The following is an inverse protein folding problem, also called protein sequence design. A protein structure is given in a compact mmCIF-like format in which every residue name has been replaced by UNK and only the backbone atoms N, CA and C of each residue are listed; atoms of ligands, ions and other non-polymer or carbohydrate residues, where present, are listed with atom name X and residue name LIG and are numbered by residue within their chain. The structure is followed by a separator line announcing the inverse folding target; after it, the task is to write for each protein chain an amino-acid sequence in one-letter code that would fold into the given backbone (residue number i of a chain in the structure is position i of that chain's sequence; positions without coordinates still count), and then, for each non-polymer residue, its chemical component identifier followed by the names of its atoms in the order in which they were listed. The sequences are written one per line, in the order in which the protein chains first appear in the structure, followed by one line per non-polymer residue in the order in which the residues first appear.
data_IF_935162288638
#
_entry.id   IF_935162288638
#
_cell.length_a   1.000
_cell.length_b   1.000
_cell.length_c   1.000
_cell.angle_alpha   90.00
_cell.angle_beta   90.00
_cell.angle_gamma   90.00
#
_symmetry.space_group_name_H-M   'P 1'
#
loop_
_entity.id
_entity.type
_entity.pdbx_description
1 polymer ?
#
# COMPACT_ATOMS: atom_id res chain seq x y z
N UNK A 1 -9.26 14.53 -9.84
CA UNK A 1 -8.46 14.54 -9.15
C UNK A 1 -8.82 14.97 -8.33
N UNK A 2 -9.90 15.76 -8.17
CA UNK A 2 -10.64 16.66 -7.07
C UNK A 2 -10.89 16.19 -5.43
N UNK A 3 -11.54 14.42 -6.40
CA UNK A 3 -11.83 14.00 -5.18
C UNK A 3 -11.12 12.64 -4.51
N UNK A 4 -10.14 12.67 -4.84
CA UNK A 4 -9.22 12.49 -3.91
C UNK A 4 -7.72 13.32 -3.17
N UNK A 5 -7.96 14.72 -3.95
CA UNK A 5 -7.35 15.70 -3.14
C UNK A 5 -7.92 16.76 -2.58
N UNK A 6 -9.15 16.61 -2.56
CA UNK A 6 -9.90 17.64 -1.62
C UNK A 6 -10.15 17.43 -0.39
N UNK A 7 -10.23 15.72 -0.14
CA UNK A 7 -9.91 15.32 1.49
C UNK A 7 -8.83 15.19 2.16
N UNK A 8 -7.67 15.58 0.84
CA UNK A 8 -6.47 16.03 1.87
C UNK A 8 -6.25 17.64 2.33
N UNK A 9 -6.54 18.11 1.61
CA UNK A 9 -6.75 19.58 1.23
C UNK A 9 -7.94 20.14 2.99
N UNK A 10 -8.62 19.84 3.31
CA UNK A 10 -9.47 19.82 4.09
C UNK A 10 -8.17 19.27 5.29
N UNK A 11 -7.63 18.69 5.13
CA UNK A 11 -7.30 17.85 6.32
C UNK A 11 -6.05 18.82 6.91
N UNK A 12 -5.31 19.34 5.90
CA UNK A 12 -4.13 20.04 6.14
C UNK A 12 -4.63 21.84 6.51
N UNK A 13 -6.08 22.13 5.87
CA UNK A 13 -6.34 23.27 6.52
C UNK A 13 -7.09 23.57 7.94
N UNK A 14 -7.19 22.05 8.16
CA UNK A 14 -8.18 22.07 9.53
C UNK A 14 -7.01 21.47 10.79
N UNK A 15 -5.79 21.34 9.79
CA UNK A 15 -4.45 21.29 10.86
C UNK A 15 -3.72 22.53 11.15
N UNK A 16 -3.60 23.34 9.91
CA UNK A 16 -3.25 24.56 10.35
C UNK A 16 -4.20 25.20 11.14
N UNK A 17 -5.33 25.26 11.05
CA UNK A 17 -6.54 25.88 12.00
C UNK A 17 -6.66 25.75 13.29
N UNK A 18 -6.08 24.25 13.16
CA UNK A 18 -6.46 23.75 14.95
C UNK A 18 -4.53 23.60 15.82
N UNK A 19 -3.68 23.89 14.62
CA UNK A 19 -2.67 24.74 15.59
C UNK A 19 -2.86 26.34 15.93
N UNK A 20 -3.64 27.44 15.20
CA UNK A 20 -3.79 28.84 15.60
C UNK A 20 -4.93 28.83 16.32
N UNK A 21 -5.73 27.33 16.82
CA UNK A 21 -6.79 27.70 17.52
C UNK A 21 -6.61 27.42 18.81
N UNK A 22 -5.89 27.79 19.83
CA UNK A 22 -5.69 26.71 21.20
C UNK A 22 -6.82 26.32 21.79
N UNK A 23 -7.70 27.20 21.48
CA UNK A 23 -9.42 26.63 22.44
C UNK A 23 -9.95 25.44 21.93
N UNK A 24 -9.58 24.98 20.85
CA UNK A 24 -9.97 23.39 20.72
C UNK A 24 -8.93 22.49 20.87
N UNK A 25 -9.91 21.71 22.13
CA UNK A 25 -9.59 20.56 22.65
C UNK A 25 -9.22 19.18 21.72
N UNK A 26 -10.29 19.12 20.86
CA UNK A 26 -10.13 17.98 20.12
C UNK A 26 -10.27 18.32 18.75
N UNK A 27 -9.25 17.71 17.22
CA UNK A 27 -9.56 17.77 15.97
C UNK A 27 -9.65 16.24 15.99
N UNK A 28 -11.20 16.11 15.06
CA UNK A 28 -11.48 14.93 14.95
C UNK A 28 -11.73 14.59 12.86
N UNK A 29 -11.04 13.47 12.71
CA UNK A 29 -10.67 13.48 11.18
C UNK A 29 -11.22 11.73 11.28
N UNK A 30 -12.58 12.08 10.62
CA UNK A 30 -12.81 10.53 9.36
C UNK A 30 -12.54 10.56 8.33
N UNK A 31 -11.78 9.37 7.91
CA UNK A 31 -10.72 9.03 6.53
C UNK A 31 -11.26 7.74 5.94
N UNK A 32 -10.44 7.66 4.76
CA UNK A 32 -10.96 5.73 4.26
C UNK A 32 -9.27 5.16 4.64
N UNK A 33 -9.47 4.09 4.72
CA UNK A 33 -8.38 3.23 4.74
C UNK A 33 -7.36 3.84 3.32
N UNK A 34 -7.30 4.03 2.27
CA UNK A 34 -6.48 4.81 1.32
C UNK A 34 -6.12 5.53 1.81
N UNK A 35 -6.48 6.51 2.36
CA UNK A 35 -5.68 7.98 3.08
C UNK A 35 -5.10 7.60 4.11
N UNK A 36 -5.65 7.14 5.31
CA UNK A 36 -5.29 6.88 6.36
C UNK A 36 -3.46 7.52 6.82
N UNK A 37 -2.87 7.06 6.23
CA UNK A 37 -1.15 7.18 5.84
C UNK A 37 -0.80 8.53 5.56
N UNK A 38 -1.57 8.73 4.65
CA UNK A 38 -1.46 10.64 3.60
C UNK A 38 -2.21 11.39 4.78
N UNK A 39 -3.29 11.33 5.43
CA UNK A 39 -3.82 12.21 6.52
C UNK A 39 -2.77 12.09 7.85
N UNK A 40 -2.16 11.04 8.18
CA UNK A 40 -1.08 11.04 9.24
C UNK A 40 0.04 12.05 9.16
N UNK A 41 0.40 11.66 7.56
CA UNK A 41 1.74 12.49 7.15
C UNK A 41 1.61 13.85 7.02
N UNK A 42 0.29 14.38 7.01
CA UNK A 42 -0.29 15.13 6.81
C UNK A 42 -0.53 16.60 7.85
N UNK A 43 -0.98 15.58 8.86
CA UNK A 43 -0.99 15.57 10.56
C UNK A 43 0.38 16.41 10.86
N UNK A 44 1.07 15.73 10.98
CA UNK A 44 2.52 15.49 11.84
C UNK A 44 3.41 16.36 10.79
N UNK A 45 3.30 16.45 9.41
CA UNK A 45 3.93 18.28 9.06
C UNK A 45 3.04 19.26 9.35
N UNK A 46 2.27 19.49 10.05
CA UNK A 46 1.72 20.60 10.76
C UNK A 46 2.36 21.11 12.35
N UNK A 47 3.09 20.06 12.41
CA UNK A 47 3.84 20.19 13.57
C UNK A 47 5.47 21.16 13.35
N UNK A 48 5.55 21.02 12.27
CA UNK A 48 6.40 22.15 11.39
C UNK A 48 6.18 23.41 10.81
N UNK A 49 4.99 23.92 11.10
CA UNK A 49 4.38 25.35 11.15
C UNK A 49 5.59 25.88 12.05
N UNK A 50 5.45 27.23 12.20
CA UNK A 50 6.47 28.55 12.34
C UNK A 50 6.34 28.43 13.82
N UNK A 51 5.09 29.09 14.00
CA UNK A 51 4.25 29.14 15.11
C UNK A 51 4.02 27.91 15.89
N UNK A 52 4.05 27.10 15.33
CA UNK A 52 3.48 25.63 16.32
C UNK A 52 4.69 25.54 17.23
N UNK A 53 3.95 25.50 18.79
CA UNK A 53 5.02 25.09 19.64
C UNK A 53 4.49 24.06 20.79
N UNK A 54 3.93 23.26 19.90
CA UNK A 54 3.46 21.90 20.12
C UNK A 54 3.71 20.81 19.66
N UNK A 55 4.67 19.47 20.07
CA UNK A 55 5.00 18.47 19.36
C UNK A 55 3.88 17.87 19.42
N UNK A 56 3.87 16.77 18.51
CA UNK A 56 2.84 15.73 17.29
C UNK A 56 3.60 14.14 17.94
N UNK A 57 2.99 13.46 19.12
CA UNK A 57 2.70 11.96 18.90
C UNK A 57 1.59 11.39 18.58
N UNK A 58 2.22 10.25 17.83
CA UNK A 58 1.48 9.65 17.03
C UNK A 58 1.37 8.00 17.70
N UNK A 59 -0.33 7.87 18.20
CA UNK A 59 -0.14 6.67 18.98
C UNK A 59 -1.85 5.78 18.28
N UNK A 60 -0.81 4.27 17.50
CA UNK A 60 -1.96 3.50 16.84
C UNK A 60 -2.15 2.56 17.18
N UNK A 61 -2.11 1.94 18.78
CA UNK A 61 -2.31 1.15 18.85
C UNK A 61 -3.80 0.77 19.08
N UNK A 62 -4.27 -0.38 18.53
CA UNK A 62 -5.94 -0.82 18.31
C UNK A 62 -6.35 -0.75 20.11
N UNK A 63 -8.09 -1.33 19.76
CA UNK A 63 -9.11 -1.26 20.60
C UNK A 63 -9.66 -2.24 20.26
N UNK A 64 -9.26 -3.16 21.84
CA UNK A 64 -10.03 -4.63 21.54
C UNK A 64 -11.04 -4.98 22.19
N UNK A 65 -12.23 -5.82 22.76
CA UNK A 65 -12.98 -6.30 23.41
C UNK A 65 -11.91 -6.59 24.87
N UNK A 66 -11.57 -6.08 26.01
CA UNK A 66 -11.10 -6.37 27.13
C UNK A 66 -9.74 -6.08 26.91
N UNK A 67 -9.32 -5.45 26.19
CA UNK A 67 -7.95 -4.54 26.29
C UNK A 67 -8.09 -3.41 25.10
N UNK A 68 -8.51 -1.92 26.02
CA UNK A 68 -8.54 -0.85 25.35
C UNK A 68 -7.49 -0.67 24.43
N UNK A 69 -6.21 -1.03 25.00
CA UNK A 69 -5.34 -0.98 24.08
C UNK A 69 -4.15 0.63 25.13
N UNK A 70 -4.15 0.86 26.06
CA UNK A 70 -3.57 2.26 26.93
C UNK A 70 -2.52 1.82 27.41
N UNK A 71 -2.28 0.74 27.52
CA UNK A 71 -0.99 0.21 27.92
C UNK A 71 0.13 -0.10 26.87
N UNK A 72 -0.25 -0.17 25.54
CA UNK A 72 0.71 0.21 23.99
C UNK A 72 0.70 1.50 23.77
N UNK A 73 -0.50 2.10 23.94
CA UNK A 73 -0.27 3.28 23.80
C UNK A 73 0.70 4.62 24.97
N UNK A 74 0.91 4.14 25.94
CA UNK A 74 1.44 4.08 27.05
C UNK A 74 3.06 4.12 26.69
N UNK A 75 3.17 3.07 25.86
CA UNK A 75 4.48 2.72 25.32
C UNK A 75 4.83 3.16 24.01
N UNK A 76 4.33 3.23 23.11
CA UNK A 76 4.68 4.73 22.10
C UNK A 76 4.73 6.21 22.13
N UNK A 77 3.95 6.67 23.35
CA UNK A 77 3.96 7.52 23.91
C UNK A 77 5.61 7.64 24.77
N UNK A 78 6.18 6.67 25.42
CA UNK A 78 7.15 7.25 25.69
C UNK A 78 8.78 6.92 24.70
N UNK A 79 8.23 6.02 23.32
CA UNK A 79 9.13 5.93 22.55
C UNK A 79 9.24 7.33 21.87
N UNK A 80 7.63 8.18 21.36
CA UNK A 80 7.83 9.27 20.92
C UNK A 80 8.28 10.28 22.05
N UNK A 81 8.24 10.42 23.30
CA UNK A 81 9.08 11.58 23.99
C UNK A 81 10.68 10.95 24.02
N UNK A 82 11.41 9.75 24.14
CA UNK A 82 12.21 9.43 23.65
C UNK A 82 13.06 9.90 22.80
N UNK A 83 12.70 10.10 21.47
CA UNK A 83 12.95 10.48 20.13
C UNK A 83 12.83 12.22 20.37
N UNK A 84 12.20 12.73 21.06
CA UNK A 84 11.95 14.43 21.06
C UNK A 84 13.26 14.17 22.31
N UNK A 85 13.64 13.75 23.10
CA UNK A 85 14.88 14.16 24.02
C UNK A 85 16.13 13.98 23.60
N UNK A 86 16.04 12.95 22.06
CA UNK A 86 17.37 12.85 21.54
C UNK A 86 17.40 13.97 20.23
N UNK A 87 16.56 14.78 20.22
CA UNK A 87 16.28 15.21 18.84
C UNK A 87 16.50 16.88 19.38
N UNK A 88 16.20 17.17 20.80
CA UNK A 88 15.58 18.31 21.22
C UNK A 88 17.26 19.35 21.64
N UNK A 89 17.10 20.45 21.10
CA UNK A 89 18.77 20.89 21.26
C UNK A 89 19.04 21.38 22.18
N UNK A 90 20.41 21.36 22.02
CA UNK A 90 21.02 21.46 23.89
C UNK A 90 20.32 23.15 24.89
N UNK A 91 19.90 23.63 24.18
CA UNK A 91 19.68 24.93 24.65
C UNK A 91 17.65 24.68 25.29
N UNK A 92 17.24 23.85 25.25
CA UNK A 92 16.13 23.39 25.34
C UNK A 92 16.02 22.06 26.24
N UNK A 93 16.66 21.48 27.60
CA UNK A 93 17.43 20.21 27.52
C UNK A 93 16.21 20.08 28.07
N UNK A 94 15.37 18.49 27.45
CA UNK A 94 14.05 17.72 28.04
C UNK A 94 14.90 16.60 28.75
N UNK A 95 14.11 16.25 29.61
CA UNK A 95 14.54 15.09 30.97
C UNK A 95 13.51 13.63 30.42
N UNK A 96 14.24 12.50 30.56
CA UNK A 96 13.47 11.15 29.97
C UNK A 96 12.13 11.02 31.22
N UNK A 97 11.45 10.12 30.85
CA UNK A 97 9.75 10.35 31.49
C UNK A 97 10.60 9.07 32.42
N UNK A 98 11.42 8.22 32.67
CA UNK A 98 11.98 7.50 33.16
C UNK A 98 11.74 7.53 34.86
N UNK A 99 11.76 6.85 35.67
CA UNK A 99 11.38 5.44 35.71
C UNK A 99 9.32 5.33 35.35
N UNK A 100 9.36 3.82 34.82
CA UNK A 100 8.04 3.79 34.76
C UNK A 100 6.80 3.88 36.00
N UNK A 101 5.51 4.72 35.22
CA UNK A 101 4.74 5.14 36.21
C UNK A 101 3.97 3.76 37.04
N UNK A 102 4.14 3.17 37.98
CA UNK A 102 2.59 2.12 38.23
C UNK A 102 1.32 3.18 38.41
N UNK A 103 0.13 3.07 37.40
CA UNK A 103 -1.31 2.88 38.14
C UNK A 103 -1.74 1.18 38.24
N UNK A 104 -2.87 1.16 38.79
CA UNK A 104 -3.90 0.08 38.86
C UNK A 104 -4.77 -0.25 37.85
N UNK A 105 -4.95 0.76 36.41
CA UNK A 105 -5.35 0.63 35.06
C UNK A 105 -4.23 1.09 34.17
N UNK A 106 -4.67 0.81 32.81
CA UNK A 106 -4.29 1.02 31.75
C UNK A 106 -4.25 2.74 31.63
N UNK A 107 -5.11 2.76 31.55
CA UNK A 107 -5.58 4.11 31.09
C UNK A 107 -5.41 5.14 32.13
N UNK A 108 -5.07 4.62 33.52
CA UNK A 108 -4.50 5.65 34.46
C UNK A 108 -2.76 6.23 34.21
N UNK A 109 -2.29 4.59 34.15
CA UNK A 109 -1.17 5.15 33.58
C UNK A 109 -0.91 5.77 32.86
N UNK A 110 -1.31 5.41 31.39
CA UNK A 110 -1.40 6.62 30.27
C UNK A 110 -1.29 7.85 30.89
N UNK A 111 -2.96 8.62 31.38
CA UNK A 111 -2.65 10.00 31.49
C UNK A 111 -1.77 10.27 32.99
N UNK A 112 -1.40 9.38 33.49
CA UNK A 112 -0.28 9.76 34.38
C UNK A 112 1.47 10.14 33.51
N UNK A 113 1.22 9.08 32.69
CA UNK A 113 2.60 9.63 32.03
C UNK A 113 2.76 10.66 30.71
N UNK A 114 1.39 10.61 30.27
CA UNK A 114 0.96 12.16 29.64
C UNK A 114 1.23 13.54 30.19
N UNK A 115 0.65 13.29 31.54
CA UNK A 115 0.77 14.47 32.71
C UNK A 115 2.05 15.13 32.80
N UNK A 116 2.92 13.71 33.24
CA UNK A 116 4.44 13.76 33.84
C UNK A 116 5.22 14.44 32.47
N UNK A 117 4.98 13.93 31.23
CA UNK A 117 5.46 14.79 30.17
C UNK A 117 5.13 16.19 29.70
N UNK A 118 4.23 16.54 30.22
CA UNK A 118 3.57 17.99 29.89
C UNK A 118 4.41 18.57 31.24
N UNK A 119 4.51 18.04 32.04
CA UNK A 119 5.20 18.98 33.04
C UNK A 119 6.85 19.05 33.14
N UNK A 120 7.35 18.30 31.77
CA UNK A 120 8.77 18.13 32.02
C UNK A 120 8.89 19.39 30.63
N UNK A 121 8.12 19.93 30.00
CA UNK A 121 8.14 20.50 29.14
C UNK A 121 8.96 21.97 29.05
N UNK A 122 9.99 22.43 28.05
CA UNK A 122 10.43 23.83 28.77
C UNK A 122 9.95 24.54 27.60
N UNK A 123 10.14 26.03 27.97
CA UNK A 123 9.98 27.21 26.71
C UNK A 123 10.96 26.72 25.17
N UNK A 124 10.40 26.62 24.41
CA UNK A 124 9.47 27.30 23.47
C UNK A 124 7.82 26.61 23.78
N UNK A 125 8.35 25.36 23.87
CA UNK A 125 7.04 24.60 24.16
C UNK A 125 6.18 24.85 25.24
N UNK A 126 4.85 24.44 24.74
CA UNK A 126 3.78 24.83 25.55
C UNK A 126 2.69 23.84 26.00
N UNK A 127 2.60 22.91 25.24
CA UNK A 127 1.92 21.68 25.28
C UNK A 127 2.35 20.38 24.46
N UNK A 128 1.38 19.56 24.11
CA UNK A 128 1.83 18.30 23.06
C UNK A 128 0.21 18.49 22.43
N UNK A 129 0.57 17.78 20.88
CA UNK A 129 -0.46 17.24 20.46
C UNK A 129 -0.51 15.45 20.29
N UNK A 130 -1.85 14.96 21.09
CA UNK A 130 -1.51 13.74 21.24
C UNK A 130 -2.33 13.01 19.56
N UNK A 131 -2.01 12.19 18.76
CA UNK A 131 -2.73 11.86 17.84
C UNK A 131 -2.74 10.63 18.01
N UNK A 132 -4.21 9.84 18.23
CA UNK A 132 -5.09 8.79 18.77
C UNK A 132 -5.43 8.20 17.12
N UNK A 133 -4.81 7.54 16.47
CA UNK A 133 -4.75 6.78 15.56
C UNK A 133 -5.11 5.68 15.24
N UNK A 134 -5.94 4.76 16.14
CA UNK A 134 -6.28 3.23 16.39
C UNK A 134 -6.26 2.89 14.72
N UNK A 135 -5.55 1.83 14.75
CA UNK A 135 -5.47 0.76 13.47
C UNK A 135 -7.15 0.27 13.47
N UNK A 136 -7.88 0.00 14.64
CA UNK A 136 -9.02 0.01 14.25
C UNK A 136 -9.65 -0.43 15.92
N UNK A 137 -10.91 0.13 15.96
CA UNK A 137 -11.73 0.17 17.32
C UNK A 137 -13.18 -1.13 17.28
N UNK A 138 -12.33 -1.89 17.99
CA UNK A 138 -13.77 -3.06 18.20
C UNK A 138 -14.51 -2.93 19.41
N UNK A 139 -14.47 -1.82 20.64
CA UNK A 139 -15.20 -2.23 21.44
C UNK A 139 -15.56 -0.34 21.46
N UNK A 140 -16.35 0.18 20.66
CA UNK A 140 -16.65 1.39 20.53
C UNK A 140 -17.49 2.08 21.88
N UNK A 141 -17.81 1.39 22.21
CA UNK A 141 -18.80 2.12 24.10
C UNK A 141 -17.38 2.34 24.79
N UNK A 142 -16.86 1.57 24.80
CA UNK A 142 -15.27 1.49 25.74
C UNK A 142 -14.36 2.87 25.54
N UNK A 143 -14.18 2.85 24.25
CA UNK A 143 -13.07 3.58 23.73
C UNK A 143 -13.84 4.98 23.76
N UNK A 144 -15.34 5.43 23.62
CA UNK A 144 -16.15 6.27 23.99
C UNK A 144 -15.55 7.25 25.38
N UNK A 145 -15.84 6.27 26.11
CA UNK A 145 -15.97 6.27 27.62
C UNK A 145 -14.57 6.79 28.32
N UNK A 146 -13.31 5.94 27.67
CA UNK A 146 -12.13 6.05 27.98
C UNK A 146 -11.84 7.44 27.17
N UNK A 147 -12.24 7.47 26.25
CA UNK A 147 -11.57 9.23 25.44
C UNK A 147 -12.01 10.50 26.13
N UNK A 148 -13.81 10.67 26.59
CA UNK A 148 -14.14 11.36 27.30
C UNK A 148 -13.56 11.38 28.66
N UNK A 149 -13.12 10.57 29.46
CA UNK A 149 -11.97 10.56 30.55
C UNK A 149 -10.49 11.62 30.52
N UNK A 150 -9.87 11.01 29.57
CA UNK A 150 -8.98 11.82 29.46
C UNK A 150 -9.05 13.33 28.61
N UNK A 151 -9.98 13.63 28.00
CA UNK A 151 -10.29 14.80 27.05
C UNK A 151 -10.69 15.51 28.28
N UNK A 152 -12.02 14.99 29.53
CA UNK A 152 -11.92 16.08 31.03
C UNK A 152 -11.33 15.67 31.97
N UNK A 153 -9.94 15.64 31.51
CA UNK A 153 -8.79 15.32 32.78
C UNK A 153 -7.94 17.08 32.91
N UNK A 154 -8.12 17.30 33.86
CA UNK A 154 -7.68 18.97 33.89
C UNK A 154 -5.87 19.16 34.10
N UNK A 155 -5.34 17.59 34.66
CA UNK A 155 -4.25 17.54 34.47
C UNK A 155 -3.37 17.83 33.05
N UNK A 156 -4.23 17.25 32.04
CA UNK A 156 -3.82 17.47 30.86
C UNK A 156 -4.52 18.36 30.04
N UNK A 157 -4.85 19.45 30.52
CA UNK A 157 -5.06 20.54 29.91
C UNK A 157 -4.25 21.13 28.95
N UNK A 158 -2.66 21.25 29.03
CA UNK A 158 -2.25 21.89 28.03
C UNK A 158 -1.58 20.67 26.54
N UNK A 159 -2.64 19.12 26.99
CA UNK A 159 -2.18 18.23 26.15
C UNK A 159 -3.71 18.48 24.87
N UNK A 160 -3.98 18.76 23.50
CA UNK A 160 -4.40 18.76 22.75
C UNK A 160 -4.62 17.38 22.07
N UNK A 161 -5.62 17.11 21.27
CA UNK A 161 -6.01 15.86 21.08
C UNK A 161 -6.58 15.66 19.46
N UNK A 162 -5.17 14.76 18.63
CA UNK A 162 -6.20 14.82 17.27
C UNK A 162 -6.85 13.02 17.15
N UNK A 163 -7.90 12.73 16.96
CA UNK A 163 -8.44 11.36 16.65
C UNK A 163 -9.02 11.23 15.40
N UNK A 164 -8.09 9.90 14.44
CA UNK A 164 -8.35 10.19 13.46
C UNK A 164 -8.98 7.97 13.62
N UNK A 165 -10.03 8.32 12.41
CA UNK A 165 -10.85 7.24 12.37
C UNK A 165 -10.72 6.65 10.96
N UNK A 166 -10.98 5.48 10.66
CA UNK A 166 -11.04 4.82 9.11
C UNK A 166 -12.05 4.25 9.24
N UNK A 167 -13.08 4.79 8.28
CA UNK A 167 -14.27 4.14 7.25
C UNK A 167 -15.74 4.96 8.76
N UNK A 168 -15.46 4.45 10.13
CA UNK A 168 -16.53 4.60 10.71
C UNK A 168 -16.70 5.79 11.82
N UNK A 169 -17.40 6.33 12.14
CA UNK A 169 -17.17 7.55 12.79
C UNK A 169 -17.78 7.32 14.42
N UNK A 170 -17.21 6.58 15.43
CA UNK A 170 -17.17 6.00 16.14
C UNK A 170 -17.13 6.98 17.51
N UNK A 171 -16.17 8.21 17.29
CA UNK A 171 -15.96 9.26 18.22
C UNK A 171 -17.00 10.44 18.37
N UNK A 172 -18.04 10.65 16.96
CA UNK A 172 -18.68 11.33 16.84
C UNK A 172 -19.34 12.20 17.78
N UNK A 173 -19.82 10.83 18.93
CA UNK A 173 -20.70 11.57 20.07
C UNK A 173 -19.82 12.11 20.69
N UNK A 174 -18.90 11.80 20.94
CA UNK A 174 -17.37 12.62 22.27
C UNK A 174 -17.43 13.72 21.31
N UNK A 175 -17.31 14.37 19.93
CA UNK A 175 -17.03 15.31 19.23
C UNK A 175 -18.46 16.23 19.37
N UNK A 176 -19.25 15.56 19.50
CA UNK A 176 -20.66 16.48 19.61
C UNK A 176 -21.02 16.82 21.33
N UNK A 177 -20.35 16.05 22.31
CA UNK A 177 -20.62 16.49 23.32
C UNK A 177 -19.31 17.76 23.85
N UNK A 178 -18.67 18.31 23.05
CA UNK A 178 -17.42 19.25 23.64
C UNK A 178 -18.02 20.22 22.23
N UNK A 179 -18.69 20.31 21.38
CA UNK A 179 -19.43 21.30 20.77
C UNK A 179 -17.89 22.16 20.52
N UNK A 180 -18.40 23.63 20.99
CA UNK A 180 -17.20 24.42 19.85
C UNK A 180 -15.77 24.69 20.32
N UNK A 181 -15.49 23.37 21.47
CA UNK A 181 -13.92 23.22 21.71
C UNK A 181 -13.78 21.25 20.72
N UNK A 182 -14.47 21.25 20.15
CA UNK A 182 -13.82 20.37 18.67
C UNK A 182 -14.13 21.03 17.32
N UNK A 183 -13.54 20.35 16.44
CA UNK A 183 -13.38 20.84 14.93
C UNK A 183 -13.73 19.46 14.47
N UNK A 184 -14.31 19.09 13.16
CA UNK A 184 -14.53 18.06 12.29
C UNK A 184 -14.51 18.19 11.45
N UNK A 185 -13.72 17.26 10.79
CA UNK A 185 -13.33 16.75 9.09
C UNK A 185 -13.95 15.67 8.59
N UNK A 186 -14.06 15.75 7.82
CA UNK A 186 -14.64 14.02 6.95
C UNK A 186 -13.51 13.71 5.70
N UNK A 187 -12.66 13.66 5.89
CA UNK A 187 -11.48 13.31 5.16
C UNK A 187 -12.04 11.97 4.34
N UNK A 188 -12.72 11.31 4.10
CA UNK A 188 -13.26 10.14 3.51
C UNK A 188 -13.46 10.45 1.96
N UNK A 189 -12.90 9.43 0.86
CA UNK A 189 -13.04 9.63 -0.49
C UNK A 189 -14.62 9.42 -0.65
N UNK A 190 -15.41 10.11 -1.53
CA UNK A 190 -16.61 10.19 -2.41
C UNK A 190 -16.37 9.17 -3.33
N UNK A 191 -16.63 7.67 -3.39
CA UNK A 191 -16.13 6.53 -4.01
C UNK A 191 -17.37 7.06 -5.41
N UNK A 192 -18.03 7.63 -5.04
CA UNK A 192 -19.42 7.66 -6.27
C UNK A 192 -19.36 9.29 -6.82
N UNK A 193 -18.46 10.35 -6.65
CA UNK A 193 -18.02 11.40 -7.51
C UNK A 193 -16.67 10.91 -7.88
N UNK A 194 -15.53 10.13 -7.21
CA UNK A 194 -14.27 9.56 -7.36
C UNK A 194 -14.35 8.76 -9.10
N UNK A 195 -15.69 7.58 -8.95
CA UNK A 195 -16.23 7.13 -9.89
C UNK A 195 -16.49 7.62 -10.98
N UNK A 196 -17.37 8.65 -10.95
CA UNK A 196 -17.59 9.60 -11.88
C UNK A 196 -16.71 10.41 -12.67
N UNK A 197 -15.93 10.73 -11.91
CA UNK A 197 -14.29 11.44 -12.70
C UNK A 197 -14.47 10.72 -13.11
N UNK A 198 -13.94 9.50 -12.72
CA UNK A 198 -12.77 8.49 -13.93
C UNK A 198 -13.84 8.00 -15.14
N UNK A 199 -14.76 7.63 -15.15
CA UNK A 199 -15.61 7.81 -16.12
C UNK A 199 -15.72 8.76 -17.03
N UNK A 200 -16.05 10.39 -16.45
CA UNK A 200 -15.69 11.42 -17.32
C UNK A 200 -14.61 11.06 -18.19
N UNK A 201 -13.64 11.18 -17.29
CA UNK A 201 -11.96 11.18 -18.36
C UNK A 201 -11.95 10.00 -19.06
N UNK A 202 -12.52 8.56 -18.82
CA UNK A 202 -12.74 7.33 -20.16
C UNK A 202 -13.36 8.48 -21.13
N UNK A 203 -14.63 8.90 -21.03
CA UNK A 203 -15.82 9.64 -21.83
C UNK A 203 -15.13 11.10 -22.56
N UNK A 204 -14.30 11.75 -21.68
CA UNK A 204 -13.36 12.21 -22.20
C UNK A 204 -12.11 12.33 -23.23
N UNK A 205 -11.12 10.97 -22.63
CA UNK A 205 -10.82 10.43 -24.14
C UNK A 205 -11.08 9.81 -24.92
N UNK A 206 -12.03 9.12 -24.68
CA UNK A 206 -12.71 8.62 -26.14
C UNK A 206 -13.13 9.59 -27.34
N UNK A 207 -13.73 11.02 -26.50
CA UNK A 207 -14.45 12.03 -27.05
C UNK A 207 -13.29 13.10 -27.85
N UNK A 208 -12.28 12.53 -27.45
CA UNK A 208 -11.06 13.67 -27.94
C UNK A 208 -11.07 14.54 -29.45
N UNK A 209 -11.42 15.54 -29.93
CA UNK A 209 -11.09 16.28 -31.02
C UNK A 209 -10.30 15.49 -31.90
N UNK A 210 -10.44 15.11 -33.03
CA UNK A 210 -8.74 15.25 -34.00
C UNK A 210 -8.40 16.44 -34.10
N UNK A 211 -6.77 16.07 -33.09
CA UNK A 211 -6.04 17.00 -33.38
C UNK A 211 -5.36 17.37 -32.08
N UNK A 212 -6.48 16.56 -31.00
CA UNK A 212 -6.35 16.88 -29.72
C UNK A 212 -4.91 16.63 -28.84
N UNK A 213 -3.71 17.77 -28.28
CA UNK A 213 -2.61 16.89 -28.00
C UNK A 213 -2.44 16.99 -26.76
N UNK A 214 -1.63 16.11 -26.10
CA UNK A 214 -1.13 16.28 -24.75
C UNK A 214 -2.42 16.11 -23.48
N UNK A 215 -2.45 17.36 -22.48
CA UNK A 215 -3.78 16.93 -21.44
C UNK A 215 -4.95 17.06 -22.23
N UNK A 216 -5.27 17.36 -23.56
CA UNK A 216 -6.75 17.70 -23.90
C UNK A 216 -6.93 15.95 -24.73
N UNK A 217 -5.80 15.16 -24.56
CA UNK A 217 -6.60 13.57 -25.07
C UNK A 217 -6.90 13.34 -23.53
N UNK A 218 -6.32 13.35 -22.64
CA UNK A 218 -6.83 13.22 -21.59
C UNK A 218 -8.49 13.79 -20.57
N UNK A 219 -9.35 14.91 -21.57
CA UNK A 219 -10.02 15.29 -20.93
C UNK A 219 -9.78 16.91 -20.14
N UNK A 220 -8.58 17.35 -20.57
CA UNK A 220 -7.99 18.56 -19.94
C UNK A 220 -8.90 19.78 -20.87
N UNK A 221 -9.23 20.36 -20.64
CA UNK A 221 -9.96 22.14 -21.31
C UNK A 221 -8.37 22.37 -21.96
N UNK A 222 -8.49 22.69 -23.14
CA UNK A 222 -8.00 23.65 -23.94
C UNK A 222 -8.07 24.16 -25.70
N UNK A 223 -7.56 24.65 -26.48
CA UNK A 223 -8.25 25.47 -27.02
C UNK A 223 -9.13 24.86 -28.32
N UNK A 224 -9.93 25.16 -28.74
CA UNK A 224 -11.08 24.31 -29.78
C UNK A 224 -10.19 23.90 -31.19
N UNK A 225 -9.12 24.94 -32.05
CA UNK A 225 -8.37 24.80 -32.58
C UNK A 225 -6.71 24.53 -32.10
N UNK A 226 -6.20 23.95 -33.05
CA UNK A 226 -5.14 23.21 -32.59
C UNK A 226 -4.21 24.39 -33.12
N UNK A 227 -2.92 25.16 -31.69
CA UNK A 227 -2.30 26.26 -31.76
C UNK A 227 -1.60 26.00 -33.03
N UNK A 228 -1.29 27.49 -33.79
CA UNK A 228 -0.29 27.05 -34.93
C UNK A 228 0.90 27.22 -34.55
N UNK A 229 1.64 26.33 -35.78
CA UNK A 229 2.64 25.70 -35.49
C UNK A 229 3.81 26.77 -35.25
N UNK A 230 4.87 26.32 -34.39
CA UNK A 230 5.49 27.22 -34.00
C UNK A 230 6.69 27.32 -35.19
N UNK A 231 6.96 28.64 -35.34
CA UNK A 231 8.00 28.85 -36.25
C UNK A 231 9.15 28.21 -36.48
N UNK A 232 9.35 27.31 -35.65
CA UNK A 232 10.74 26.93 -35.43
C UNK A 232 10.36 25.07 -35.41
N UNK A 233 9.00 24.45 -35.37
CA UNK A 233 8.30 23.54 -35.01
C UNK A 233 8.92 22.67 -36.34
N UNK A 234 9.73 21.49 -36.46
CA UNK A 234 10.18 21.06 -37.46
C UNK A 234 8.81 19.75 -37.82
N UNK A 235 8.22 19.74 -39.30
CA UNK A 235 7.64 18.90 -39.81
C UNK A 235 7.34 17.77 -38.96
N UNK A 236 6.09 17.50 -38.79
CA UNK A 236 6.03 15.82 -38.50
C UNK A 236 6.18 14.84 -39.04
N UNK A 237 6.79 13.67 -38.25
CA UNK A 237 7.34 12.61 -39.16
C UNK A 237 6.78 12.07 -39.86
N UNK A 238 7.01 11.51 -41.22
CA UNK A 238 6.45 10.77 -42.17
C UNK A 238 6.13 9.81 -41.70
N UNK A 239 5.33 8.83 -41.96
CA UNK A 239 5.54 7.29 -41.59
C UNK A 239 6.62 6.08 -41.74
N UNK A 240 7.66 6.60 -43.21
CA UNK A 240 9.19 5.89 -43.29
C UNK A 240 9.82 6.62 -42.32
N UNK A 241 10.00 7.97 -41.68
CA UNK A 241 10.60 8.66 -40.67
C UNK A 241 10.60 8.20 -39.38
N UNK A 242 9.09 8.16 -39.12
CA UNK A 242 8.42 6.98 -37.46
C UNK A 242 9.04 5.45 -37.74
N UNK A 243 9.46 4.51 -38.50
CA UNK A 243 9.50 3.54 -38.99
C UNK A 243 11.17 3.48 -38.61
N UNK A 244 11.65 4.20 -39.15
CA UNK A 244 13.56 4.51 -39.41
C UNK A 244 14.17 4.61 -37.94
N UNK A 245 13.49 5.60 -37.15
CA UNK A 245 13.47 6.04 -35.59
C UNK A 245 13.16 5.32 -34.89
N UNK A 246 11.81 4.33 -35.11
CA UNK A 246 11.45 3.36 -34.46
C UNK A 246 12.92 2.19 -34.57
N UNK A 247 13.39 1.66 -35.56
CA UNK A 247 14.35 0.83 -35.76
C UNK A 247 15.46 1.47 -35.12
N UNK A 248 15.93 2.70 -35.50
CA UNK A 248 16.92 3.60 -34.84
C UNK A 248 17.02 3.23 -32.95
N UNK A 249 16.17 3.57 -32.63
CA UNK A 249 16.04 3.36 -30.66
C UNK A 249 15.53 2.03 -30.61
N UNK A 250 15.30 1.15 -31.41
CA UNK A 250 15.00 -0.52 -31.23
C UNK A 250 13.46 -0.37 -30.54
N UNK A 251 12.71 0.38 -30.84
CA UNK A 251 11.11 0.29 -30.48
C UNK A 251 10.39 -0.31 -31.41
N UNK A 252 9.30 -0.76 -31.11
CA UNK A 252 8.46 -1.09 -32.16
C UNK A 252 7.63 -0.02 -32.84
N UNK A 253 7.23 0.38 -34.02
CA UNK A 253 7.09 1.10 -34.50
C UNK A 253 5.57 2.12 -34.88
N UNK A 254 4.92 1.30 -33.70
CA UNK A 254 3.28 0.83 -33.34
C UNK A 254 3.25 2.24 -32.26
N UNK A 255 4.37 2.28 -31.16
CA UNK A 255 4.53 3.26 -30.23
C UNK A 255 5.13 4.71 -30.75
N UNK A 256 5.32 4.78 -32.00
CA UNK A 256 5.25 6.22 -32.69
C UNK A 256 4.00 6.77 -33.24
N UNK A 257 2.67 5.62 -33.15
CA UNK A 257 1.63 6.12 -34.43
C UNK A 257 0.92 6.28 -32.80
N UNK A 258 0.59 7.71 -32.44
CA UNK A 258 0.22 8.22 -31.21
C UNK A 258 -2.00 8.08 -31.38
N UNK A 259 -2.05 7.49 -32.43
CA UNK A 259 -3.78 6.89 -32.39
C UNK A 259 -3.74 6.12 -32.01
N UNK A 260 -2.83 4.98 -32.08
CA UNK A 260 -3.08 3.31 -31.74
C UNK A 260 -2.72 3.60 -30.54
N UNK A 261 -1.65 4.17 -30.15
CA UNK A 261 -1.29 4.58 -28.55
C UNK A 261 -2.70 5.14 -27.62
N UNK A 262 -3.49 5.91 -28.50
CA UNK A 262 -4.23 6.40 -27.56
C UNK A 262 -5.74 5.52 -27.43
N UNK A 263 -5.69 4.48 -28.84
CA UNK A 263 -6.75 4.08 -28.67
C UNK A 263 -6.30 2.76 -27.52
N UNK A 264 -5.31 2.02 -27.53
CA UNK A 264 -4.51 1.51 -26.77
C UNK A 264 -5.09 1.66 -24.96
N UNK A 265 -4.37 3.37 -24.67
CA UNK A 265 -4.99 3.77 -23.41
C UNK A 265 -6.60 3.89 -23.03
N UNK A 266 -6.86 3.76 -23.99
CA UNK A 266 -8.89 4.10 -23.59
C UNK A 266 -9.41 2.65 -23.62
N UNK A 267 -8.99 1.80 -24.04
CA UNK A 267 -9.38 0.55 -23.21
C UNK A 267 -8.69 -0.16 -22.33
N UNK A 268 -7.54 0.18 -22.15
CA UNK A 268 -6.65 -0.06 -20.69
C UNK A 268 -7.75 1.10 -19.63
N UNK A 269 -7.88 2.36 -19.87
CA UNK A 269 -8.31 3.12 -18.46
C UNK A 269 -9.74 2.48 -18.14
N UNK A 270 -10.44 2.56 -19.50
CA UNK A 270 -11.94 1.86 -19.62
C UNK A 270 -11.63 0.79 -18.23
N UNK A 271 -11.05 -0.60 -18.88
CA UNK A 271 -10.87 -1.81 -18.09
C UNK A 271 -10.74 -1.38 -16.61
N UNK A 272 -9.79 -0.65 -16.31
CA UNK A 272 -10.02 -0.57 -14.94
C UNK A 272 -10.97 0.48 -14.04
N UNK A 273 -11.47 1.21 -14.95
CA UNK A 273 -12.88 2.23 -14.23
C UNK A 273 -13.42 1.04 -14.55
N UNK A 274 -14.08 0.05 -15.23
CA UNK A 274 -14.53 -0.99 -14.74
C UNK A 274 -15.08 -2.01 -14.42
N UNK A 275 -13.27 -1.99 -13.65
CA UNK A 275 -13.09 -3.40 -12.85
C UNK A 275 -14.47 -3.62 -11.37
N UNK A 276 -14.37 -2.35 -11.14
CA UNK A 276 -15.49 -2.24 -9.18
C UNK A 276 -16.61 -2.30 -10.06
N UNK A 277 -17.15 -1.83 -10.81
CA UNK A 277 -18.64 -1.80 -11.20
C UNK A 277 -18.97 -2.81 -12.10
N UNK A 278 -18.85 -3.36 -13.36
CA UNK A 278 -18.92 -4.03 -13.85
C UNK A 278 -17.52 -4.75 -14.41
N UNK A 279 -17.48 -6.28 -14.00
CA UNK A 279 -16.26 -6.40 -14.30
C UNK A 279 -16.36 -7.60 -15.29
N UNK A 280 -17.72 -7.97 -15.72
CA UNK A 280 -17.64 -8.21 -17.23
C UNK A 280 -17.34 -7.24 -18.48
N UNK A 281 -17.67 -6.31 -17.98
CA UNK A 281 -17.36 -5.19 -18.99
C UNK A 281 -15.95 -4.42 -19.18
N UNK A 282 -15.61 -4.86 -17.97
CA UNK A 282 -14.05 -4.42 -17.93
C UNK A 282 -13.31 -5.96 -18.38
N UNK A 283 -13.20 -6.89 -18.41
CA UNK A 283 -13.18 -8.05 -19.05
C UNK A 283 -13.06 -7.89 -20.74
N UNK A 284 -14.20 -7.36 -20.92
CA UNK A 284 -14.21 -6.89 -22.82
C UNK A 284 -13.55 -5.84 -23.07
N UNK A 285 -13.67 -4.64 -21.97
CA UNK A 285 -12.56 -3.21 -22.90
C UNK A 285 -11.12 -3.95 -22.48
N UNK A 286 -10.77 -5.00 -21.43
CA UNK A 286 -9.52 -5.69 -21.11
C UNK A 286 -8.67 -6.19 -22.78
N UNK A 287 -10.12 -7.54 -22.78
CA UNK A 287 -9.64 -8.14 -24.01
C UNK A 287 -9.53 -6.90 -25.57
N UNK A 288 -9.97 -6.27 -25.73
CA UNK A 288 -9.83 -5.51 -26.78
C UNK A 288 -8.29 -4.73 -26.74
N UNK A 289 -7.82 -4.47 -25.85
CA UNK A 289 -6.45 -3.94 -25.62
C UNK A 289 -5.75 -4.96 -25.57
N UNK A 290 -5.88 -5.93 -25.25
CA UNK A 290 -5.07 -7.26 -25.49
C UNK A 290 -5.05 -7.61 -27.29
N UNK A 291 -6.05 -7.72 -27.71
CA UNK A 291 -5.85 -7.79 -28.97
C UNK A 291 -4.93 -7.10 -30.13
N UNK A 292 -5.39 -5.71 -29.45
CA UNK A 292 -5.01 -4.58 -29.87
C UNK A 292 -3.40 -4.35 -30.08
N UNK A 293 -2.68 -5.06 -28.59
CA UNK A 293 -1.50 -5.55 -28.78
C UNK A 293 -0.93 -6.34 -29.75
N UNK A 294 -1.44 -7.84 -29.50
CA UNK A 294 -1.40 -8.60 -30.44
C UNK A 294 -1.39 -8.31 -32.18
N UNK A 295 -2.39 -7.48 -32.57
CA UNK A 295 -2.77 -7.21 -33.84
C UNK A 295 -1.33 -6.25 -34.39
N UNK A 296 -0.75 -5.74 -33.61
CA UNK A 296 0.27 -4.50 -33.61
C UNK A 296 1.82 -5.12 -33.30
N UNK A 297 1.63 -6.48 -33.50
CA UNK A 297 2.84 -6.86 -32.67
C UNK A 297 3.57 -6.21 -31.46
N UNK A 298 3.09 -5.50 -30.48
CA UNK A 298 3.38 -5.72 -28.83
C UNK A 298 3.35 -6.87 -28.45
N UNK A 299 4.06 -7.37 -28.45
CA UNK A 299 4.35 -8.72 -27.67
C UNK A 299 4.41 -8.54 -25.98
N UNK A 300 5.52 -8.31 -25.28
CA UNK A 300 5.41 -7.89 -23.96
C UNK A 300 4.10 -7.11 -23.41
N UNK A 301 3.97 -6.11 -24.16
CA UNK A 301 2.32 -5.31 -24.07
C UNK A 301 1.35 -6.80 -23.96
N UNK A 302 1.18 -6.79 -24.49
CA UNK A 302 0.04 -8.15 -24.91
C UNK A 302 -0.13 -9.21 -23.97
N UNK A 303 1.28 -9.94 -23.52
CA UNK A 303 1.28 -10.77 -22.64
C UNK A 303 0.36 -9.87 -21.18
N UNK A 304 1.35 -8.81 -20.84
CA UNK A 304 1.02 -7.81 -19.96
C UNK A 304 -0.55 -7.58 -19.70
N UNK A 305 -0.74 -7.10 -21.00
CA UNK A 305 -2.54 -7.09 -21.06
C UNK A 305 -3.64 -8.36 -20.61
N UNK A 306 -2.92 -9.55 -21.07
CA UNK A 306 -3.24 -11.11 -20.82
C UNK A 306 -3.47 -11.65 -19.51
N UNK A 307 -2.38 -11.07 -18.53
CA UNK A 307 -2.39 -11.23 -17.72
C UNK A 307 -3.73 -10.18 -16.82
N UNK A 308 -3.32 -9.13 -17.03
CA UNK A 308 -4.74 -8.06 -16.26
C UNK A 308 -6.13 -9.03 -16.54
N UNK A 309 -6.24 -9.23 -17.88
CA UNK A 309 -7.39 -10.05 -18.17
C UNK A 309 -7.77 -11.14 -17.37
N UNK A 310 -6.87 -11.93 -17.21
CA UNK A 310 -7.16 -13.08 -16.42
C UNK A 310 -7.88 -12.21 -14.71
N UNK A 311 -6.82 -11.39 -14.28
CA UNK A 311 -6.87 -10.56 -12.76
C UNK A 311 -8.75 -9.89 -13.45
N UNK A 312 -9.08 -9.77 -13.72
CA UNK A 312 -10.46 -9.05 -14.56
C UNK A 312 -11.57 -10.09 -14.44
N UNK A 313 -11.25 -11.55 -15.14
CA UNK A 313 -11.90 -12.58 -15.09
C UNK A 313 -12.23 -13.63 -13.69
N UNK A 314 -10.83 -13.51 -12.61
CA UNK A 314 -11.07 -13.55 -11.32
C UNK A 314 -12.12 -12.97 -10.49
N UNK A 315 -12.23 -11.39 -10.49
CA UNK A 315 -13.22 -10.25 -10.16
C UNK A 315 -14.30 -10.53 -10.74
N UNK A 316 -14.71 -10.77 -12.40
CA UNK A 316 -16.15 -11.67 -12.40
C UNK A 316 -16.34 -12.75 -12.25
N UNK A 317 -15.65 -13.57 -11.13
CA UNK A 317 -16.11 -15.08 -10.83
C UNK A 317 -15.88 -16.21 -11.85
N UNK A 318 -15.34 -16.28 -12.84
CA UNK A 318 -14.57 -16.96 -13.93
C UNK A 318 -13.18 -17.21 -14.01
N UNK A 319 -13.05 -17.95 -12.62
CA UNK A 319 -11.79 -18.67 -12.46
C UNK A 319 -10.88 -19.62 -13.51
N UNK A 320 -12.28 -20.17 -14.04
CA UNK A 320 -11.68 -21.05 -15.69
C UNK A 320 -11.32 -20.76 -16.33
N UNK A 321 -11.79 -19.46 -17.21
CA UNK A 321 -11.48 -18.66 -17.98
C UNK A 321 -9.73 -18.02 -18.01
N UNK A 322 -10.42 -17.95 -16.70
CA UNK A 322 -9.11 -16.97 -16.22
C UNK A 322 -7.65 -17.94 -16.28
N UNK A 323 -7.78 -19.26 -15.89
CA UNK A 323 -6.65 -20.01 -16.11
C UNK A 323 -6.40 -20.49 -17.29
N UNK A 324 -7.48 -20.47 -18.52
CA UNK A 324 -7.03 -20.53 -19.53
C UNK A 324 -6.50 -19.05 -20.50
N UNK A 325 -6.88 -18.29 -19.85
CA UNK A 325 -6.44 -16.98 -20.25
C UNK A 325 -4.49 -16.34 -19.61
N UNK A 326 -4.38 -17.23 -18.32
CA UNK A 326 -2.87 -17.23 -18.22
C UNK A 326 -2.26 -18.13 -18.78
N UNK A 327 -2.57 -19.32 -19.04
CA UNK A 327 -2.35 -20.52 -20.00
C UNK A 327 -1.39 -19.74 -21.14
N UNK A 328 -2.61 -19.14 -21.58
CA UNK A 328 -2.10 -18.15 -23.13
C UNK A 328 -0.90 -17.23 -23.04
N UNK A 329 -0.99 -16.64 -21.89
CA UNK A 329 0.19 -15.29 -21.49
C UNK A 329 1.20 -16.02 -21.34
N UNK A 330 1.27 -17.24 -20.31
CA UNK A 330 2.63 -17.97 -20.31
C UNK A 330 2.86 -18.56 -21.48
N UNK A 331 2.16 -19.30 -22.17
CA UNK A 331 2.88 -19.70 -23.80
C UNK A 331 3.28 -18.56 -24.68
N UNK A 332 3.17 -17.45 -24.77
CA UNK A 332 3.21 -16.03 -25.63
C UNK A 332 4.60 -15.68 -24.69
N UNK A 333 4.36 -15.48 -23.27
CA UNK A 333 6.06 -15.34 -22.80
C UNK A 333 6.65 -15.97 -22.71
N UNK A 334 6.52 -17.29 -22.99
CA UNK A 334 7.99 -18.34 -23.26
C UNK A 334 8.42 -18.45 -24.81
N UNK A 335 7.58 -18.12 -25.50
CA UNK A 335 7.64 -18.06 -27.07
C UNK A 335 8.28 -16.58 -27.33
N UNK A 336 8.19 -15.74 -26.54
CA UNK A 336 9.23 -14.40 -26.68
C UNK A 336 10.55 -14.48 -26.11
N UNK A 337 10.95 -15.41 -24.91
CA UNK A 337 12.00 -15.56 -24.62
C UNK A 337 11.66 -14.41 -22.55
N UNK A 338 10.36 -13.95 -22.72
CA UNK A 338 10.40 -12.95 -21.21
C UNK A 338 9.94 -14.01 -20.29
N UNK A 339 10.79 -14.64 -19.88
CA UNK A 339 11.04 -15.51 -18.24
C UNK A 339 10.38 -14.77 -17.30
N UNK A 340 10.29 -13.69 -16.89
CA UNK A 340 9.51 -13.09 -15.74
C UNK A 340 7.95 -13.00 -15.98
N UNK A 341 7.47 -12.87 -17.12
CA UNK A 341 6.15 -12.50 -17.41
C UNK A 341 5.67 -14.46 -17.41
N UNK A 342 6.66 -15.14 -18.19
CA UNK A 342 6.57 -16.57 -17.87
C UNK A 342 6.19 -16.93 -16.33
N UNK A 343 6.92 -16.60 -15.39
CA UNK A 343 6.95 -16.97 -14.50
C UNK A 343 5.60 -16.06 -13.60
N UNK A 344 5.14 -14.73 -14.47
CA UNK A 344 4.37 -14.47 -13.15
C UNK A 344 2.86 -15.30 -13.97
N UNK A 345 2.92 -15.43 -15.11
CA UNK A 345 1.60 -16.46 -15.48
C UNK A 345 1.59 -17.28 -14.97
N UNK A 346 2.78 -18.12 -14.49
CA UNK A 346 2.68 -19.29 -13.85
C UNK A 346 2.08 -19.28 -12.20
N UNK A 347 2.44 -18.01 -12.06
CA UNK A 347 2.26 -17.54 -10.00
C UNK A 347 0.75 -17.60 -10.55
N UNK A 348 0.41 -17.13 -11.50
CA UNK A 348 -1.05 -16.12 -11.62
C UNK A 348 -2.44 -17.97 -12.30
N UNK A 349 -1.70 -18.71 -12.82
CA UNK A 349 -2.07 -20.18 -13.22
C UNK A 349 -2.67 -20.60 -11.35
N UNK A 350 -1.72 -20.67 -10.66
CA UNK A 350 -1.64 -21.15 -9.06
C UNK A 350 -2.57 -20.42 -8.11
N UNK A 351 -2.36 -19.47 -8.21
CA UNK A 351 -3.80 -18.27 -7.50
C UNK A 351 -5.30 -18.35 -8.21
N UNK A 352 -5.74 -18.82 -9.39
CA UNK A 352 -6.69 -19.11 -9.83
C UNK A 352 -7.20 -20.55 -9.89
N UNK A 353 -6.50 -21.02 -9.80
CA UNK A 353 -6.68 -22.83 -9.10
C UNK A 353 -6.92 -23.00 -7.51
N UNK A 354 -6.32 -22.06 -7.23
CA UNK A 354 -6.90 -22.46 -5.64
C UNK A 354 -8.07 -21.59 -5.61
N UNK A 355 -8.15 -20.44 -6.41
CA UNK A 355 -9.77 -19.79 -6.49
C UNK A 355 -11.26 -20.55 -6.94
N UNK A 356 -10.29 -21.76 -7.69
CA UNK A 356 -11.19 -23.26 -8.11
C UNK A 356 -11.38 -24.14 -7.65
N UNK A 357 -10.80 -24.04 -6.41
CA UNK A 357 -10.25 -25.11 -5.71
C UNK A 357 -9.74 -26.31 -5.85
N UNK A 358 -8.64 -26.32 -6.70
CA UNK A 358 -8.14 -27.58 -7.51
C UNK A 358 -6.69 -27.26 -6.65
N UNK A 359 -6.75 -27.78 -5.47
CA UNK A 359 -5.61 -27.47 -4.45
C UNK A 359 -4.62 -28.11 -5.34
N UNK A 360 -4.73 -29.39 -5.60
CA UNK A 360 -3.38 -30.43 -5.99
C UNK A 360 -2.78 -29.78 -7.31
N UNK A 361 -3.50 -29.16 -8.33
CA UNK A 361 -2.79 -28.69 -9.37
C UNK A 361 -2.73 -27.39 -9.27
N UNK A 362 -2.55 -26.52 -8.11
CA UNK A 362 -2.27 -25.35 -7.67
C UNK A 362 -0.84 -25.52 -7.09
N UNK A 363 -0.96 -26.68 -6.18
CA UNK A 363 0.21 -26.83 -5.63
C UNK A 363 1.44 -27.40 -6.81
N UNK A 364 1.07 -27.90 -7.56
CA UNK A 364 1.88 -28.27 -9.45
C UNK A 364 2.26 -27.19 -9.87
N UNK A 365 1.63 -25.95 -10.13
CA UNK A 365 1.84 -24.86 -10.90
C UNK A 365 2.76 -23.93 -10.22
N UNK A 366 2.46 -23.79 -8.69
CA UNK A 366 3.44 -22.74 -7.85
C UNK A 366 4.83 -23.45 -7.68
N UNK A 367 5.12 -24.69 -7.74
CA UNK A 367 6.14 -25.67 -7.78
C UNK A 367 7.05 -25.48 -8.84
N UNK A 368 6.13 -25.72 -10.14
CA UNK A 368 6.73 -25.05 -11.65
C UNK A 368 7.36 -23.59 -11.71
N UNK A 369 6.66 -23.00 -10.96
CA UNK A 369 7.32 -21.18 -10.93
C UNK A 369 8.21 -21.30 -9.96
N UNK A 370 8.22 -22.26 -9.06
CA UNK A 370 9.43 -21.94 -8.33
C UNK A 370 10.87 -22.72 -8.87
N UNK A 371 10.62 -23.59 -9.62
CA UNK A 371 11.60 -24.06 -10.94
C UNK A 371 11.90 -23.21 -12.11
N UNK A 372 10.86 -22.66 -12.63
CA UNK A 372 11.23 -21.36 -13.46
C UNK A 372 11.80 -20.28 -12.85
N UNK A 373 11.79 -20.05 -11.95
CA UNK A 373 12.78 -18.69 -11.09
C UNK A 373 13.63 -18.69 -11.10
N UNK A 374 14.59 -20.56 -10.68
CA UNK A 374 15.77 -20.38 -10.64
C UNK A 374 16.53 -20.94 -11.55
N UNK A 375 16.02 -21.22 -12.15
CA UNK A 375 16.55 -21.71 -13.67
C UNK A 375 16.45 -20.67 -14.45
N UNK A 376 16.18 -19.52 -14.21
CA UNK A 376 17.15 -18.25 -15.28
C UNK A 376 17.75 -17.49 -14.98
N UNK A 377 19.21 -18.50 -14.46
CA UNK A 377 20.61 -17.68 -14.61
C UNK A 377 21.27 -17.65 -15.52
N UNK A 378 20.84 -17.77 -16.96
CA UNK A 378 21.02 -17.88 -17.99
C UNK A 378 20.89 -16.91 -19.48
N UNK A 379 19.76 -15.93 -18.59
CA UNK A 379 19.18 -15.45 -19.63
C UNK A 379 19.60 -13.53 -19.51
N UNK A 380 19.62 -13.21 -20.46
CA UNK A 380 19.52 -11.64 -20.71
C UNK A 380 19.07 -10.82 -19.27
N UNK A 381 17.65 -10.95 -19.19
CA UNK A 381 16.82 -10.51 -18.53
C UNK A 381 17.19 -11.07 -16.68
N UNK A 382 17.19 -10.44 -15.73
CA UNK A 382 17.53 -10.42 -14.38
C UNK A 382 15.69 -11.09 -14.24
N UNK A 383 15.82 -12.29 -13.91
CA UNK A 383 14.35 -12.34 -13.18
C UNK A 383 14.41 -12.47 -11.42
N UNK A 384 13.63 -11.68 -11.44
CA UNK A 384 13.38 -11.89 -9.93
C UNK A 384 13.36 -13.05 -9.21
N UNK A 385 14.24 -13.57 -8.40
CA UNK A 385 14.58 -15.01 -7.78
C UNK A 385 13.74 -14.43 -6.25
N UNK A 386 13.16 -13.59 -6.01
CA UNK A 386 12.02 -13.39 -4.98
C UNK A 386 11.14 -14.08 -4.95
N UNK A 387 10.38 -14.23 -6.57
CA UNK A 387 9.13 -14.79 -6.70
C UNK A 387 9.46 -16.53 -6.62
N UNK A 388 10.68 -16.44 -6.71
CA UNK A 388 10.73 -18.30 -6.93
C UNK A 388 10.36 -18.79 -5.28
N UNK A 389 10.77 -17.86 -4.32
CA UNK A 389 11.13 -17.89 -2.83
C UNK A 389 9.26 -18.16 -2.70
N UNK A 390 8.72 -17.02 -3.12
CA UNK A 390 7.42 -17.01 -2.91
C UNK A 390 6.24 -18.23 -3.77
N UNK A 391 6.89 -18.81 -4.80
CA UNK A 391 5.72 -19.96 -4.96
C UNK A 391 6.12 -21.20 -4.62
N UNK A 392 7.33 -20.86 -4.08
CA UNK A 392 7.69 -22.31 -2.80
C UNK A 392 7.22 -22.19 -1.62
N UNK A 393 7.00 -20.99 -0.85
CA UNK A 393 6.32 -20.96 -0.33
C UNK A 393 4.81 -20.85 -0.31
N UNK A 394 3.82 -20.54 -1.21
CA UNK A 394 2.64 -21.16 -1.53
C UNK A 394 2.21 -22.11 -1.56
N UNK A 395 3.32 -23.09 -2.13
CA UNK A 395 2.77 -24.51 -2.21
C UNK A 395 3.24 -25.17 -1.29
N UNK A 396 4.16 -24.61 -0.44
CA UNK A 396 4.35 -25.41 1.39
C UNK A 396 3.13 -25.05 1.93
N UNK A 397 2.41 -23.88 1.90
CA UNK A 397 1.09 -23.34 2.92
C UNK A 397 0.02 -24.06 1.96
N UNK A 398 -0.08 -24.43 0.74
CA UNK A 398 -1.46 -25.51 0.32
C UNK A 398 -1.23 -27.19 0.48
N UNK A 399 0.10 -27.57 1.02
CA UNK A 399 0.46 -28.89 1.50
C UNK A 399 0.29 -29.09 2.69
N UNK A 400 0.55 -27.83 3.41
CA UNK A 400 0.43 -27.95 5.16
C UNK A 400 -1.31 -27.95 5.39
N UNK A 401 -2.10 -26.99 4.65
CA UNK A 401 -3.86 -27.27 4.67
C UNK A 401 -3.97 -28.47 4.58
N UNK A 402 -3.81 -29.35 3.51
CA UNK A 402 -4.03 -30.52 3.05
C UNK A 402 -3.67 -31.36 3.60
N UNK A 403 -3.15 -31.18 4.87
CA UNK A 403 -2.45 -32.58 5.83
C UNK A 403 -1.19 -33.21 5.45
N UNK A 404 -0.62 -32.48 4.25
CA UNK A 404 0.63 -32.96 3.79
C UNK A 404 2.00 -32.54 4.13
N UNK A 405 2.36 -32.86 5.21
CA UNK A 405 3.12 -32.44 6.57
C UNK A 405 4.78 -32.32 5.62
N UNK A 406 4.87 -33.60 5.68
CA UNK A 406 6.44 -33.89 4.75
C UNK A 406 6.72 -33.39 3.24
N UNK A 407 5.44 -33.11 2.82
CA UNK A 407 5.55 -32.11 1.31
C UNK A 407 5.86 -30.86 1.48
N UNK A 408 5.44 -30.60 2.61
CA UNK A 408 4.74 -28.82 3.09
C UNK A 408 6.21 -28.65 3.44
N UNK A 409 6.87 -29.52 4.14
CA UNK A 409 8.54 -29.25 4.93
C UNK A 409 9.08 -28.99 3.70
N UNK A 410 9.06 -29.94 2.63
CA UNK A 410 10.04 -29.80 1.74
C UNK A 410 9.93 -28.69 0.51
N UNK A 411 8.70 -27.94 0.40
CA UNK A 411 8.66 -26.96 0.00
C UNK A 411 9.17 -25.52 0.62
N UNK A 412 8.99 -25.49 1.80
CA UNK A 412 9.49 -24.70 2.61
C UNK A 412 11.13 -24.38 3.07
N UNK A 413 11.48 -25.68 2.84
CA UNK A 413 13.13 -25.79 3.00
C UNK A 413 13.19 -25.15 1.08
N UNK A 414 12.93 -25.77 -0.27
CA UNK A 414 12.82 -24.96 -1.02
C UNK A 414 12.81 -23.65 -1.49
N UNK A 415 11.39 -22.81 -0.36
CA UNK A 415 12.07 -21.62 -0.49
C UNK A 415 13.16 -20.82 -0.11
N UNK A 416 13.62 -21.29 1.39
CA UNK A 416 14.58 -20.93 2.00
C UNK A 416 16.18 -21.58 1.33
N UNK A 417 15.92 -22.19 0.35
CA UNK A 417 16.99 -22.55 -0.63
C UNK A 417 17.16 -21.52 -1.45
N UNK A 418 16.08 -20.97 -2.06
CA UNK A 418 16.12 -20.03 -3.00
C UNK A 418 16.28 -18.42 -2.79
N UNK A 419 15.97 -18.42 -1.15
CA UNK A 419 16.82 -17.22 -1.05
C UNK A 419 18.12 -16.56 -1.24
N UNK A 420 18.57 -18.23 -0.72
CA UNK A 420 20.68 -17.57 -0.91
C UNK A 420 20.75 -17.11 -2.48
N UNK A 421 20.03 -17.43 -3.35
CA UNK A 421 20.01 -16.33 -4.73
C UNK A 421 19.25 -15.60 -4.62
N UNK A 422 19.00 -14.70 -3.99
CA UNK A 422 18.06 -13.61 -3.73
C UNK A 422 19.69 -12.52 -3.05
N UNK A 423 19.60 -11.37 -3.59
CA UNK A 423 20.52 -10.10 -3.86
C UNK A 423 20.05 -9.89 -1.86
N UNK A 424 21.28 -9.96 -1.16
CA UNK A 424 21.24 -9.47 0.12
C UNK A 424 20.37 -8.27 0.15
N UNK A 425 20.03 -7.08 -0.05
CA UNK A 425 19.31 -5.91 0.01
C UNK A 425 17.81 -6.06 -0.14
N UNK A 426 17.57 -7.66 -0.86
CA UNK A 426 16.28 -7.63 -1.23
C UNK A 426 15.37 -9.04 -0.38
N UNK A 427 16.05 -9.29 0.38
CA UNK A 427 16.06 -10.73 1.70
C UNK A 427 14.96 -9.86 2.70
N UNK A 428 14.91 -8.67 2.92
CA UNK A 428 14.14 -8.94 3.74
C UNK A 428 12.77 -8.26 3.06
N UNK A 429 12.43 -8.12 1.97
CA UNK A 429 11.33 -8.06 1.33
C UNK A 429 10.39 -9.60 0.50
N UNK A 430 11.35 -10.20 0.63
CA UNK A 430 10.92 -11.18 0.40
C UNK A 430 9.90 -12.28 1.62
N UNK A 431 9.23 -13.32 0.69
CA UNK A 431 8.48 -13.82 2.17
C UNK A 431 9.19 -15.31 3.05
N UNK A 432 10.62 -15.45 2.58
CA UNK A 432 11.48 -16.76 3.25
C UNK A 432 11.04 -16.47 5.01
N UNK A 433 10.99 -15.06 5.46
CA UNK A 433 11.14 -15.24 7.09
C UNK A 433 9.63 -15.94 7.07
N UNK A 434 8.14 -15.68 6.65
CA UNK A 434 7.08 -16.70 6.85
C UNK A 434 7.31 -18.32 6.63
N UNK A 435 7.88 -18.49 5.33
CA UNK A 435 8.34 -19.61 5.08
C UNK A 435 9.43 -20.81 6.23
N UNK A 436 10.24 -19.99 6.85
CA UNK A 436 10.84 -20.76 7.97
C UNK A 436 9.92 -20.42 9.47
N UNK A 437 8.92 -19.34 9.44
CA UNK A 437 8.28 -19.92 11.06
C UNK A 437 7.77 -20.90 10.81
N UNK A 438 6.90 -20.97 9.25
CA UNK A 438 5.89 -22.40 8.78
C UNK A 438 6.52 -23.50 9.54
N UNK A 439 7.48 -23.30 8.74
CA UNK A 439 8.40 -24.72 8.89
C UNK A 439 8.78 -25.10 10.55
N UNK A 440 9.37 -24.00 10.75
CA UNK A 440 9.11 -23.90 12.69
C UNK A 440 8.08 -24.27 13.26
N UNK A 441 6.93 -24.13 12.95
CA UNK A 441 5.68 -24.71 13.07
C UNK A 441 5.45 -26.12 13.04
N UNK A 442 5.66 -26.62 12.04
CA UNK A 442 5.84 -28.13 11.66
C UNK A 442 6.63 -28.92 12.62
N UNK A 443 7.74 -27.85 12.71
CA UNK A 443 9.06 -28.89 13.66
C UNK A 443 8.37 -29.01 14.99
N UNK A 444 8.00 -28.10 15.64
CA UNK A 444 7.46 -28.21 17.21
C UNK A 444 6.15 -29.24 17.01
N UNK A 445 5.48 -29.40 15.97
CA UNK A 445 4.32 -30.33 15.69
C UNK A 445 4.72 -31.68 16.05
N UNK A 446 6.46 -31.81 14.91
CA UNK A 446 6.53 -33.01 15.75
C UNK A 446 7.56 -32.93 16.77
N UNK A 447 7.73 -32.29 17.90
CA UNK A 447 8.62 -32.56 18.85
C UNK A 447 9.89 -32.06 18.70
N UNK A 448 10.04 -31.76 17.46
CA UNK A 448 12.09 -30.46 16.37
C UNK A 448 12.08 -29.44 17.58
N UNK A 449 11.86 -29.55 18.69
CA UNK A 449 12.10 -27.91 19.34
C UNK A 449 13.42 -27.18 19.21
N UNK A 450 14.59 -27.80 19.03
CA UNK A 450 15.57 -27.42 18.72
C UNK A 450 16.01 -26.89 17.06
N UNK A 451 15.26 -27.41 16.28
CA UNK A 451 15.28 -27.30 15.17
C UNK A 451 14.08 -26.01 14.75
N UNK A 452 12.98 -25.50 14.95
CA UNK A 452 11.91 -24.74 15.46
C UNK A 452 12.87 -23.76 15.68
N UNK A 453 13.36 -23.37 17.14
CA UNK A 453 14.36 -22.37 17.76
C UNK A 453 15.07 -21.72 16.67
N UNK A 454 15.79 -22.98 16.18
CA UNK A 454 16.92 -22.26 14.65
C UNK A 454 16.56 -21.65 13.69
N UNK A 455 15.03 -22.14 13.45
CA UNK A 455 14.29 -21.66 12.06
C UNK A 455 13.33 -20.58 12.49
N UNK A 456 12.96 -19.89 13.74
CA UNK A 456 12.47 -19.01 14.19
C UNK A 456 13.90 -17.88 14.05
N UNK A 457 14.86 -18.17 14.80
CA UNK A 457 16.02 -17.57 14.72
C UNK A 457 16.64 -16.71 13.31
N UNK A 458 16.25 -17.86 12.65
CA UNK A 458 16.66 -17.69 10.77
C UNK A 458 15.80 -16.33 10.46
N UNK A 459 13.97 -16.85 10.82
CA UNK A 459 13.23 -15.48 10.21
C UNK A 459 13.38 -13.87 10.98
N UNK A 460 13.74 -14.20 11.82
CA UNK A 460 14.49 -12.79 12.63
C UNK A 460 15.90 -12.03 11.63
N UNK A 461 16.41 -13.14 11.60
CA UNK A 461 17.39 -12.38 10.76
C UNK A 461 17.15 -12.19 9.47
N UNK A 462 16.68 -13.06 8.44
CA UNK A 462 15.91 -12.62 7.15
C UNK A 462 15.34 -11.33 7.16
N UNK A 463 14.79 -11.07 8.00
CA UNK A 463 13.73 -9.85 8.74
C UNK A 463 14.16 -8.22 9.29
N UNK A 464 15.94 -8.64 9.85
CA UNK A 464 16.38 -7.67 10.58
C UNK A 464 17.97 -7.18 9.40
N UNK A 465 17.92 -7.78 8.19
CA UNK A 465 18.80 -7.63 7.34
C UNK A 465 18.51 -5.88 6.51
N UNK A 466 17.42 -5.17 6.70
CA UNK A 466 17.25 -4.06 6.60
C UNK A 466 17.27 -2.88 7.50
N UNK A 467 18.39 -3.24 8.38
CA UNK A 467 18.48 -1.87 9.64
C UNK A 467 20.34 -1.63 9.82
N UNK A 468 20.80 -2.13 8.57
CA UNK A 468 22.31 -1.82 8.63
C UNK A 468 22.16 -0.77 7.57
N UNK A 469 22.04 0.57 7.96
CA UNK A 469 22.71 1.68 7.31
C UNK A 469 23.85 1.97 6.82
N UNK A 470 24.05 1.40 5.36
CA UNK A 470 25.49 1.69 4.36
C UNK A 470 26.22 2.91 4.91
N UNK A 471 27.10 3.02 6.35
CA UNK A 471 27.71 4.25 6.42
C UNK A 471 28.45 4.64 5.18
N UNK A 472 27.90 5.93 4.60
CA UNK A 472 28.79 6.17 3.31
C UNK A 472 29.98 6.75 3.70
N UNK A 473 30.75 6.16 2.72
CA UNK A 473 32.79 6.27 2.72
C UNK A 473 32.87 7.92 2.38
#
# INVERSE_FOLDING_TARGET
MDALTEPIEQVVEAGEWFVHTPELRLLYIATSNMLRNTVLEHLTASELLDDNTEPYFVLEAPTEPGDAGWTLRSDELRADWEGLVESAPASVPLTPLWPELAGERPLARFCLELAAALDRLQPPMTGLVIVLAPVWIRDAERWREDLALVLGEPRLAAARFVVVEVDDELTLPVVEQLGDAAERVDARIDEPALRKQMQDRVNAMKNAPPGATGPQLTGAAGPAVAPPPRKSAKPPLTPDQKQALAQEVGIPPVFMDEQAMHQLRVHVVSAATLAQTDPLAAVAAQGQARDMCVANGLTREAVVNELVLGGYMIQAGGAEPAIETFGSAKARAREAGFVELELQAQMAIGAALVIAKRGDEAIVAYNEAGELGLASQETQTPVPKIMAVEAYRMAGQLLASSGREQDAANMFWRALEAVNAVEEDQRPNSSASEAARALASLCRKHGLHQQAMSLDAQAIELEGAAASPATPG
#
